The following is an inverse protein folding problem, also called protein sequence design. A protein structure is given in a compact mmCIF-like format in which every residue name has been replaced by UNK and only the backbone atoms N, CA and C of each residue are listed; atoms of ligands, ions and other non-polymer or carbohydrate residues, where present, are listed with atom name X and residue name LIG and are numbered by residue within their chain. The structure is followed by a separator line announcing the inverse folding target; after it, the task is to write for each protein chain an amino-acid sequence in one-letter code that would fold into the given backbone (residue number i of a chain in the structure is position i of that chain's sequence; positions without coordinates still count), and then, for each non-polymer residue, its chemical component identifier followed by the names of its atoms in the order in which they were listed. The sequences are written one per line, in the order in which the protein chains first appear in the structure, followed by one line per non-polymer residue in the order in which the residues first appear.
data_IF_204195714081
#
_entry.id   IF_204195714081
#
_cell.length_a   1.000
_cell.length_b   1.000
_cell.length_c   1.000
_cell.angle_alpha   90.00
_cell.angle_beta   90.00
_cell.angle_gamma   90.00
#
_symmetry.space_group_name_H-M   'P 1'
#
loop_
_entity.id
_entity.type
_entity.pdbx_description
1 polymer ?
#
# COMPACT_ATOMS: atom_id res chain seq x y z
N UNK A 1 39.45 27.47 7.70
CA UNK A 1 40.12 27.18 8.09
C UNK A 1 40.57 25.52 7.73
N UNK A 2 41.66 25.71 7.32
CA UNK A 2 42.61 24.16 7.05
C UNK A 2 42.96 23.44 7.95
N UNK A 3 43.03 22.29 8.30
CA UNK A 3 43.30 21.39 9.37
C UNK A 3 43.95 19.86 8.86
N UNK A 4 45.02 19.66 8.28
CA UNK A 4 45.88 18.40 7.99
C UNK A 4 46.17 17.70 8.64
N UNK A 5 45.15 17.62 10.40
CA UNK A 5 45.76 16.78 10.92
C UNK A 5 44.88 15.62 11.53
N UNK A 6 45.19 14.45 11.38
CA UNK A 6 44.93 13.09 11.44
C UNK A 6 43.68 12.78 12.94
N UNK A 7 43.58 13.71 13.65
CA UNK A 7 42.90 14.07 15.49
C UNK A 7 42.42 15.23 15.42
N UNK A 8 42.33 15.77 14.56
CA UNK A 8 42.12 17.56 14.46
C UNK A 8 40.16 17.55 14.00
N UNK A 9 39.55 18.91 14.95
CA UNK A 9 38.41 19.27 14.37
C UNK A 9 38.82 20.44 13.56
N UNK A 10 38.25 20.78 12.39
CA UNK A 10 38.64 22.01 11.31
C UNK A 10 37.71 23.04 11.96
N UNK A 11 36.81 22.45 12.05
CA UNK A 11 35.56 24.31 12.65
C UNK A 11 34.96 23.35 14.22
N UNK A 12 34.55 24.54 14.39
CA UNK A 12 33.34 24.26 15.82
C UNK A 12 32.91 25.62 16.08
N UNK A 13 31.43 25.51 16.12
CA UNK A 13 30.73 26.74 16.51
C UNK A 13 29.56 26.21 17.70
N UNK A 14 29.39 27.25 18.45
CA UNK A 14 28.29 26.30 19.71
C UNK A 14 27.62 27.93 19.73
N UNK A 15 26.37 27.79 19.33
CA UNK A 15 25.14 28.82 18.85
C UNK A 15 24.13 28.11 18.52
N UNK A 16 22.75 29.40 18.47
CA UNK A 16 21.63 28.92 17.89
C UNK A 16 21.61 28.02 16.81
N UNK A 17 22.57 28.59 15.42
CA UNK A 17 22.46 27.72 14.67
C UNK A 17 24.30 27.82 14.65
N UNK A 18 25.03 26.04 14.79
CA UNK A 18 26.10 26.16 14.60
C UNK A 18 27.04 26.37 13.50
N UNK A 19 26.70 26.18 12.31
CA UNK A 19 27.19 26.11 11.29
C UNK A 19 25.89 26.33 9.81
N UNK A 20 25.76 27.65 9.38
CA UNK A 20 24.97 27.83 8.05
C UNK A 20 26.18 27.61 6.32
N UNK A 21 25.53 27.12 5.67
CA UNK A 21 25.74 26.97 4.36
C UNK A 21 25.07 27.00 3.23
N UNK A 22 24.77 28.28 2.45
CA UNK A 22 23.81 28.81 1.50
C UNK A 22 24.51 28.49 -0.05
N UNK A 23 23.91 27.99 -0.86
CA UNK A 23 24.22 28.65 -1.78
C UNK A 23 23.10 28.68 -3.19
N UNK A 24 23.22 29.45 -3.84
CA UNK A 24 21.60 30.65 -4.67
C UNK A 24 22.07 30.16 -6.13
N UNK A 25 22.95 29.20 -6.83
CA UNK A 25 23.12 29.16 -8.14
C UNK A 25 22.40 27.89 -8.46
N UNK A 26 22.06 27.72 -9.68
CA UNK A 26 21.67 26.23 -10.56
C UNK A 26 22.74 24.94 -10.38
N UNK A 27 22.07 24.06 -9.53
CA UNK A 27 22.89 22.65 -8.98
C UNK A 27 23.92 23.15 -8.29
N UNK A 28 24.11 24.03 -6.95
CA UNK A 28 24.88 25.28 -6.31
C UNK A 28 24.70 24.09 -5.26
N UNK A 29 25.93 23.73 -4.48
CA UNK A 29 25.73 22.77 -3.28
C UNK A 29 25.80 23.63 -1.81
N UNK A 30 25.06 23.41 -0.76
CA UNK A 30 25.21 24.74 0.34
C UNK A 30 26.24 23.71 1.41
N UNK A 31 26.06 22.29 1.36
CA UNK A 31 27.07 21.78 2.34
C UNK A 31 27.29 20.55 1.64
N UNK A 32 28.59 20.31 1.86
CA UNK A 32 28.63 19.07 1.48
C UNK A 32 29.83 18.05 2.45
N UNK A 33 29.20 17.29 2.50
CA UNK A 33 30.24 15.93 3.88
C UNK A 33 31.13 15.19 3.18
N UNK A 34 32.08 14.74 2.91
CA UNK A 34 33.13 13.57 2.34
C UNK A 34 33.61 12.99 3.50
N UNK A 35 33.06 11.38 3.28
CA UNK A 35 34.69 10.47 3.88
C UNK A 35 35.33 9.59 2.85
N UNK A 36 36.48 10.00 2.79
CA UNK A 36 37.50 9.29 2.01
C UNK A 36 37.93 7.83 2.25
N UNK A 37 37.83 7.23 3.55
CA UNK A 37 38.68 6.37 4.04
C UNK A 37 37.35 5.06 3.93
N UNK A 38 37.97 4.11 4.41
CA UNK A 38 37.30 2.72 5.11
C UNK A 38 36.44 3.33 6.45
N UNK A 39 35.31 2.89 6.39
CA UNK A 39 34.41 3.28 7.49
C UNK A 39 34.22 4.73 7.81
N UNK A 40 34.78 5.58 6.79
CA UNK A 40 34.58 6.76 7.43
C UNK A 40 32.68 7.30 6.74
N UNK A 41 32.18 8.13 7.64
CA UNK A 41 30.98 8.65 7.46
C UNK A 41 31.31 10.09 7.15
N UNK A 42 30.53 10.36 5.84
CA UNK A 42 30.84 11.73 5.26
C UNK A 42 29.92 12.90 6.00
N UNK A 43 28.18 12.14 6.75
CA UNK A 43 27.56 13.35 7.29
C UNK A 43 27.23 12.44 8.51
N UNK A 44 27.67 13.39 9.84
CA UNK A 44 26.97 12.66 11.14
C UNK A 44 26.09 13.30 11.99
N UNK A 45 25.23 13.35 12.39
CA UNK A 45 24.21 14.03 13.21
C UNK A 45 22.98 12.99 14.20
N UNK A 46 23.14 13.97 15.72
CA UNK A 46 22.05 13.22 16.65
C UNK A 46 22.06 14.01 17.79
N UNK A 47 20.99 14.24 17.98
CA UNK A 47 19.91 14.96 19.13
C UNK A 47 19.83 13.82 19.60
N UNK A 48 20.12 14.44 21.52
CA UNK A 48 20.01 13.75 22.49
C UNK A 48 19.27 14.47 23.64
N UNK A 49 18.05 15.42 22.75
CA UNK A 49 17.03 15.78 23.60
C UNK A 49 15.76 15.39 23.40
N UNK A 50 15.69 14.76 22.76
CA UNK A 50 14.03 14.40 21.78
C UNK A 50 13.27 15.03 20.73
N UNK A 51 14.71 15.54 19.98
CA UNK A 51 14.35 16.67 18.56
C UNK A 51 14.56 15.86 17.88
N UNK A 52 14.62 16.18 16.67
CA UNK A 52 15.26 15.74 15.53
C UNK A 52 16.70 15.78 15.27
N UNK A 53 17.23 14.37 14.76
CA UNK A 53 18.52 14.52 14.41
C UNK A 53 19.11 15.23 13.39
N UNK A 54 18.21 15.36 11.86
CA UNK A 54 18.10 16.14 10.88
C UNK A 54 16.89 16.27 10.40
N UNK A 55 16.49 17.45 9.45
CA UNK A 55 15.08 17.69 9.20
C UNK A 55 15.07 18.20 7.50
N UNK A 56 14.64 17.29 6.22
CA UNK A 56 14.64 17.97 5.01
C UNK A 56 13.57 17.98 4.45
N UNK A 57 13.82 19.51 3.91
CA UNK A 57 12.22 20.30 3.59
C UNK A 57 12.96 20.44 2.03
N UNK A 58 11.93 20.42 1.36
CA UNK A 58 11.62 20.82 -0.65
C UNK A 58 10.88 21.63 -0.86
N UNK A 59 10.46 22.70 -1.14
CA UNK A 59 9.52 23.55 -1.80
C UNK A 59 9.37 23.68 -3.51
N UNK A 60 9.51 22.29 -3.99
CA UNK A 60 8.92 22.12 -5.43
C UNK A 60 8.11 21.59 -5.38
N UNK A 61 7.00 22.18 -6.04
CA UNK A 61 5.77 21.61 -6.54
C UNK A 61 5.96 21.29 -8.27
N UNK A 62 6.19 20.17 -8.77
CA UNK A 62 6.36 19.93 -9.25
C UNK A 62 5.78 18.20 -10.23
N UNK A 63 4.90 18.32 -10.83
CA UNK A 63 3.90 17.05 -10.93
C UNK A 63 5.25 15.83 -11.04
N UNK A 64 5.74 15.85 -11.97
CA UNK A 64 7.21 15.04 -12.26
C UNK A 64 7.58 14.19 -11.45
N UNK A 65 7.51 12.68 -10.99
CA UNK A 65 8.29 11.85 -10.34
C UNK A 65 10.58 12.29 -10.58
N UNK A 66 10.68 13.04 -11.13
CA UNK A 66 11.68 13.31 -11.30
C UNK A 66 13.08 13.36 -9.99
N UNK A 67 14.47 12.76 -9.99
CA UNK A 67 15.24 12.71 -8.85
C UNK A 67 15.19 14.06 -8.17
N UNK A 68 15.37 15.43 -8.73
CA UNK A 68 15.01 16.43 -8.53
C UNK A 68 13.87 17.44 -7.69
N UNK A 69 12.76 16.38 -7.86
CA UNK A 69 11.11 16.92 -7.14
C UNK A 69 11.31 16.15 -5.82
N UNK A 70 12.30 15.30 -5.83
CA UNK A 70 12.18 14.72 -4.42
C UNK A 70 13.08 15.20 -3.00
N UNK A 71 12.62 15.27 -1.49
CA UNK A 71 13.29 16.01 -1.04
C UNK A 71 15.10 15.71 -0.45
N UNK A 72 14.73 13.97 -0.97
CA UNK A 72 16.06 13.23 -0.37
C UNK A 72 16.24 12.16 -1.31
N UNK A 73 17.53 11.98 -1.67
CA UNK A 73 17.86 10.98 -2.72
C UNK A 73 19.03 10.13 -1.46
N UNK A 74 18.90 9.06 -1.73
CA UNK A 74 19.67 7.82 -1.37
C UNK A 74 20.33 6.96 -2.49
N UNK A 75 21.51 7.10 -2.34
CA UNK A 75 22.30 6.34 -3.63
C UNK A 75 23.59 5.46 -3.37
N UNK A 76 23.63 4.34 -3.46
CA UNK A 76 25.21 3.20 -3.11
C UNK A 76 25.17 2.69 -4.90
N UNK A 77 26.39 3.72 -5.08
CA UNK A 77 27.31 3.37 -6.73
C UNK A 77 27.98 2.48 -6.50
N UNK A 78 28.16 1.31 -5.74
CA UNK A 78 28.80 0.25 -5.62
C UNK A 78 28.60 -0.82 -6.68
N UNK A 79 29.57 -0.46 -7.33
CA UNK A 79 29.18 -1.96 -8.73
C UNK A 79 30.28 -3.27 -8.46
N UNK A 80 29.68 -3.79 -8.19
CA UNK A 80 30.52 -5.45 -7.91
C UNK A 80 28.96 -6.49 -7.92
N UNK A 81 30.06 -7.72 -7.39
CA UNK A 81 29.46 -9.20 -7.11
C UNK A 81 28.21 -9.18 -5.96
N UNK A 82 28.28 -8.61 -5.14
CA UNK A 82 27.74 -8.68 -4.12
C UNK A 82 26.39 -7.75 -3.79
N UNK A 83 26.07 -6.79 -4.63
CA UNK A 83 25.58 -5.81 -5.02
C UNK A 83 25.48 -4.75 -3.74
N UNK A 84 25.03 -3.33 -4.26
CA UNK A 84 24.86 -2.04 -3.11
C UNK A 84 23.48 -2.30 -2.06
N UNK A 85 24.06 -2.20 -0.99
CA UNK A 85 23.04 -2.07 -0.04
C UNK A 85 22.46 -0.17 0.00
N UNK A 86 21.14 0.00 -0.18
CA UNK A 86 20.30 1.11 -0.07
C UNK A 86 20.24 2.02 0.92
N UNK A 87 19.33 1.41 2.13
CA UNK A 87 19.19 2.30 3.41
C UNK A 87 18.90 1.03 4.00
N UNK A 88 19.51 1.81 5.23
CA UNK A 88 19.22 0.86 6.67
C UNK A 88 18.63 1.98 7.59
N UNK A 89 17.42 1.14 7.93
CA UNK A 89 16.75 1.90 9.04
C UNK A 89 17.11 1.06 10.18
N UNK A 90 17.43 1.64 11.51
CA UNK A 90 17.04 1.31 12.80
C UNK A 90 17.02 1.68 14.10
N UNK A 91 15.72 1.23 14.40
CA UNK A 91 15.11 1.65 15.91
C UNK A 91 15.50 0.93 17.24
N UNK A 92 16.39 1.71 18.08
CA UNK A 92 16.58 0.62 19.12
C UNK A 92 15.22 0.28 20.16
N UNK A 93 15.09 -0.86 20.41
CA UNK A 93 13.97 -1.47 21.57
C UNK A 93 14.77 -2.46 22.31
N UNK A 94 13.99 -2.85 23.26
CA UNK A 94 14.64 -4.26 24.10
C UNK A 94 14.39 -5.52 23.78
N UNK A 95 15.82 -6.21 23.32
CA UNK A 95 16.30 -7.26 22.50
C UNK A 95 15.55 -7.47 21.26
N UNK A 96 15.95 -8.21 20.46
CA UNK A 96 16.00 -8.71 18.83
C UNK A 96 14.51 -8.71 18.05
N UNK A 97 13.12 -8.51 18.85
CA UNK A 97 12.22 -8.44 18.56
C UNK A 97 11.34 -7.34 18.89
N UNK A 98 11.05 -6.39 17.21
CA UNK A 98 9.76 -5.28 17.77
C UNK A 98 8.92 -5.21 18.07
N UNK A 99 8.15 -4.58 19.15
CA UNK A 99 7.00 -4.79 19.48
C UNK A 99 6.45 -3.91 18.23
N UNK A 100 4.51 -3.98 18.44
CA UNK A 100 3.89 -3.60 17.81
C UNK A 100 3.61 -1.86 18.14
N UNK A 101 4.32 -1.21 18.82
CA UNK A 101 4.51 0.07 19.02
C UNK A 101 5.88 0.53 17.98
N UNK A 102 6.77 -0.38 17.33
CA UNK A 102 8.15 0.47 17.28
C UNK A 102 7.84 0.43 15.30
N UNK A 103 7.79 2.19 15.06
CA UNK A 103 7.59 2.71 14.09
C UNK A 103 9.35 2.90 13.29
N UNK A 104 9.37 1.68 12.05
CA UNK A 104 10.20 2.08 10.93
C UNK A 104 10.04 3.68 10.46
N UNK A 105 8.88 3.43 10.04
CA UNK A 105 8.46 4.04 7.83
C UNK A 105 7.14 4.71 8.99
N UNK A 106 6.74 6.20 8.90
CA UNK A 106 5.80 6.88 9.03
C UNK A 106 5.03 7.28 7.81
N UNK A 107 3.93 7.53 7.25
CA UNK A 107 3.24 8.22 6.27
C UNK A 107 2.37 9.28 7.21
N UNK A 108 2.16 10.69 6.67
CA UNK A 108 1.43 11.45 7.46
C UNK A 108 0.63 12.26 6.43
N UNK A 109 -0.55 12.73 6.49
CA UNK A 109 -1.47 13.58 5.79
C UNK A 109 -0.86 14.89 5.52
N UNK A 110 -1.11 15.45 4.13
CA UNK A 110 -0.62 16.86 3.63
C UNK A 110 -1.09 17.72 4.16
N UNK A 111 -1.24 17.68 5.88
CA UNK A 111 -1.34 18.64 6.81
C UNK A 111 -0.32 17.78 8.13
N UNK A 112 -0.06 17.59 7.68
CA UNK A 112 0.78 16.66 8.64
C UNK A 112 0.59 16.91 9.93
N UNK A 113 -0.91 16.29 10.34
CA UNK A 113 -1.74 15.83 11.82
C UNK A 113 -1.96 14.63 11.81
N UNK A 114 -1.94 14.02 11.01
CA UNK A 114 -2.30 12.53 11.07
C UNK A 114 -1.24 11.22 10.68
N UNK A 115 -0.99 10.61 11.03
CA UNK A 115 -0.54 9.10 10.09
C UNK A 115 -1.59 8.37 9.79
N UNK A 116 -1.41 8.24 8.51
CA UNK A 116 -2.30 7.32 7.27
C UNK A 116 -1.84 6.13 6.82
N UNK A 117 -0.16 6.15 7.03
CA UNK A 117 -0.12 4.51 7.44
C UNK A 117 1.27 4.39 7.87
N UNK A 118 1.91 2.93 7.60
CA UNK A 118 3.51 2.88 8.77
C UNK A 118 3.48 1.55 8.28
N UNK A 119 5.08 1.32 8.65
CA UNK A 119 5.75 0.34 8.80
C UNK A 119 6.27 -0.02 9.76
N UNK A 120 5.70 -1.02 10.57
CA UNK A 120 5.75 -1.05 11.87
C UNK A 120 6.19 -2.32 12.43
N UNK A 121 6.46 -2.78 13.91
CA UNK A 121 6.76 -3.98 14.32
C UNK A 121 5.33 -4.86 14.52
N UNK A 122 5.38 -6.12 14.39
CA UNK A 122 4.30 -7.04 14.49
C UNK A 122 4.43 -7.47 15.47
N UNK A 123 5.58 -7.16 16.66
CA UNK A 123 5.35 -7.78 17.94
C UNK A 123 5.76 -9.26 17.97
N UNK A 124 6.53 -9.92 16.97
CA UNK A 124 6.40 -11.07 16.73
C UNK A 124 7.88 -11.16 15.66
N UNK A 125 8.43 -10.10 15.93
CA UNK A 125 9.96 -10.34 15.20
C UNK A 125 9.90 -10.14 13.78
N UNK A 126 9.00 -9.47 13.13
CA UNK A 126 8.98 -8.82 12.10
C UNK A 126 7.93 -7.72 12.10
N UNK A 127 8.01 -6.66 10.71
CA UNK A 127 7.24 -6.31 10.13
C UNK A 127 5.49 -6.12 9.55
N UNK A 128 5.03 -5.36 9.71
CA UNK A 128 3.49 -5.04 8.95
C UNK A 128 3.61 -3.89 8.25
N UNK A 129 3.29 -4.04 7.01
CA UNK A 129 2.68 -2.77 6.57
C UNK A 129 0.98 -2.23 6.83
N UNK A 130 0.95 -1.07 7.21
CA UNK A 130 -0.20 -0.32 8.25
C UNK A 130 -0.79 0.25 7.04
N UNK A 131 -1.72 -0.29 6.36
CA UNK A 131 -2.47 1.01 5.67
C UNK A 131 -4.49 0.71 5.90
N UNK A 132 -4.88 1.55 5.28
CA UNK A 132 -6.11 1.33 5.19
C UNK A 132 -7.55 0.37 4.97
N UNK A 133 -6.78 -0.56 4.35
CA UNK A 133 -7.06 -1.50 3.37
C UNK A 133 -6.44 -3.16 3.77
N UNK A 134 -6.95 -4.33 4.24
CA UNK A 134 -7.02 -6.03 3.97
C UNK A 134 -6.88 -6.53 2.87
N UNK A 135 -6.66 -6.36 1.98
CA UNK A 135 -7.01 -6.88 0.64
C UNK A 135 -6.06 -6.28 -0.43
N UNK A 136 -5.42 -7.70 -1.40
CA UNK A 136 -4.81 -7.19 -2.61
C UNK A 136 -5.79 -6.60 -3.55
N UNK A 137 -5.76 -5.68 -4.43
CA UNK A 137 -6.40 -5.23 -5.50
C UNK A 137 -5.64 -5.27 -6.71
N UNK A 138 -6.03 -5.27 -7.65
CA UNK A 138 -5.19 -5.24 -8.92
C UNK A 138 -6.09 -4.15 -9.31
N UNK A 139 -5.77 -3.73 -10.74
CA UNK A 139 -6.54 -2.18 -11.51
C UNK A 139 -7.08 -2.47 -12.95
N UNK A 140 -8.11 -3.09 -13.00
CA UNK A 140 -8.61 -3.80 -14.37
C UNK A 140 -9.58 -2.50 -15.01
N UNK A 141 -9.23 -2.60 -16.04
CA UNK A 141 -10.14 -2.08 -16.79
C UNK A 141 -11.43 -2.53 -16.84
N UNK A 142 -12.47 -1.52 -16.36
CA UNK A 142 -13.99 -1.79 -16.28
C UNK A 142 -15.21 -1.21 -16.79
N UNK A 143 -16.41 -1.36 -16.48
CA UNK A 143 -17.31 -0.51 -17.09
C UNK A 143 -17.67 0.12 -16.17
N UNK A 144 -18.48 1.73 -16.77
CA UNK A 144 -18.82 3.14 -15.60
C UNK A 144 -19.98 2.22 -15.06
N UNK A 145 -20.10 3.20 -13.47
CA UNK A 145 -21.27 2.84 -13.03
C UNK A 145 -20.74 1.40 -11.57
N UNK A 146 -19.61 1.20 -12.02
CA UNK A 146 -19.27 0.00 -10.64
C UNK A 146 -19.10 1.18 -9.41
N UNK A 147 -19.43 0.27 -8.55
CA UNK A 147 -19.38 1.22 -7.09
C UNK A 147 -18.42 0.01 -6.06
N UNK A 148 -17.39 0.56 -4.96
CA UNK A 148 -17.27 -0.34 -3.97
C UNK A 148 -18.27 -1.44 -3.51
N UNK A 149 -18.06 -2.42 -3.30
CA UNK A 149 -18.21 -3.91 -2.98
C UNK A 149 -19.21 -4.59 -3.78
N UNK A 150 -19.41 -3.89 -5.18
CA UNK A 150 -19.89 -4.88 -6.24
C UNK A 150 -19.15 -6.00 -7.13
N UNK A 151 -19.77 -7.11 -6.84
CA UNK A 151 -19.37 -8.32 -7.28
C UNK A 151 -19.17 -8.44 -8.76
N UNK A 152 -18.16 -8.47 -9.34
CA UNK A 152 -17.79 -8.06 -10.61
C UNK A 152 -17.46 -9.44 -11.86
N UNK A 153 -17.52 -9.56 -12.84
CA UNK A 153 -17.11 -10.60 -13.70
C UNK A 153 -16.57 -10.03 -14.80
N UNK A 154 -15.75 -11.08 -15.00
CA UNK A 154 -15.38 -11.03 -16.86
C UNK A 154 -16.53 -10.83 -18.08
N UNK A 155 -16.73 -9.60 -18.70
CA UNK A 155 -17.81 -9.30 -19.54
C UNK A 155 -16.94 -9.48 -21.27
N UNK A 156 -17.72 -9.79 -21.96
CA UNK A 156 -17.59 -10.73 -23.27
C UNK A 156 -16.15 -9.81 -23.55
N UNK A 157 -15.89 -8.38 -23.69
CA UNK A 157 -14.90 -7.51 -24.22
C UNK A 157 -13.31 -7.37 -23.10
N UNK A 158 -13.65 -8.62 -22.61
CA UNK A 158 -12.47 -8.70 -20.92
C UNK A 158 -12.38 -7.26 -20.15
N UNK A 159 -13.25 -6.45 -20.56
CA UNK A 159 -13.74 -5.54 -19.30
C UNK A 159 -14.39 -6.03 -18.17
N UNK A 160 -14.50 -5.46 -17.04
CA UNK A 160 -15.07 -6.08 -15.92
C UNK A 160 -16.67 -5.78 -15.86
N UNK A 161 -17.55 -6.06 -15.94
CA UNK A 161 -18.72 -5.99 -15.57
C UNK A 161 -19.60 -6.06 -14.43
N UNK A 162 -20.45 -5.13 -13.89
CA UNK A 162 -21.59 -6.04 -12.57
C UNK A 162 -22.29 -7.47 -12.64
N UNK A 163 -21.68 -7.97 -11.91
CA UNK A 163 -22.40 -9.09 -12.05
C UNK A 163 -23.88 -9.23 -11.87
N UNK A 164 -24.91 -10.02 -12.88
CA UNK A 164 -26.60 -9.80 -13.16
C UNK A 164 -26.57 -10.99 -12.89
N UNK A 165 -26.22 -12.23 -12.70
CA UNK A 165 -26.93 -13.47 -12.72
C UNK A 165 -26.52 -14.32 -11.43
N UNK A 166 -27.40 -15.34 -10.90
CA UNK A 166 -26.72 -16.06 -9.73
C UNK A 166 -25.69 -16.78 -10.54
N UNK A 167 -24.71 -17.40 -9.79
CA UNK A 167 -23.72 -18.58 -10.10
C UNK A 167 -22.76 -18.42 -11.51
N UNK A 168 -22.32 -17.17 -11.69
CA UNK A 168 -21.77 -16.71 -12.57
C UNK A 168 -20.30 -17.70 -12.57
N UNK A 169 -19.98 -18.49 -13.63
CA UNK A 169 -18.39 -19.02 -13.61
C UNK A 169 -17.19 -17.82 -13.83
N UNK A 170 -17.53 -16.80 -14.24
CA UNK A 170 -16.91 -15.97 -15.17
C UNK A 170 -16.36 -15.02 -13.52
N UNK A 171 -16.74 -14.77 -12.87
CA UNK A 171 -16.40 -13.77 -11.57
C UNK A 171 -15.05 -13.72 -11.56
N UNK A 172 -14.99 -12.49 -11.23
CA UNK A 172 -13.45 -12.08 -11.22
C UNK A 172 -12.95 -10.85 -9.87
N UNK A 173 -13.97 -11.18 -8.79
CA UNK A 173 -13.84 -10.50 -7.99
C UNK A 173 -14.79 -9.47 -7.16
N UNK A 174 -14.45 -8.49 -6.43
CA UNK A 174 -15.40 -7.46 -5.71
C UNK A 174 -14.32 -5.90 -5.92
N UNK A 175 -15.36 -5.17 -6.08
CA UNK A 175 -14.70 -4.02 -6.45
C UNK A 175 -14.11 -3.21 -5.02
N UNK A 176 -13.17 -2.96 -4.25
CA UNK A 176 -12.62 -2.76 -3.11
C UNK A 176 -12.05 -1.41 -3.24
N UNK A 177 -13.13 -0.87 -1.93
CA UNK A 177 -12.72 0.62 -1.09
C UNK A 177 -12.17 1.07 -0.98
N UNK A 178 -10.95 0.58 -0.54
CA UNK A 178 -9.46 1.08 -0.09
C UNK A 178 -8.27 -0.01 -0.02
N UNK A 179 -7.93 -0.47 -0.86
CA UNK A 179 -7.01 -1.80 -1.08
C UNK A 179 -5.83 -1.11 -0.55
N UNK A 180 -5.16 -2.73 0.56
CA UNK A 180 -4.18 -2.69 1.62
C UNK A 180 -3.18 -2.56 0.32
N UNK A 181 -3.02 -2.99 -0.83
CA UNK A 181 -2.18 -3.25 -1.93
C UNK A 181 -2.93 -2.89 -3.37
N UNK A 182 -2.36 -1.90 -4.12
CA UNK A 182 -2.91 -1.96 -5.46
C UNK A 182 -1.61 -2.58 -6.36
N UNK A 183 -2.20 -3.24 -7.18
CA UNK A 183 -1.29 -3.19 -8.37
C UNK A 183 -1.88 -3.17 -9.41
N UNK A 184 -1.65 -3.14 -10.89
CA UNK A 184 -1.70 -2.92 -12.19
C UNK A 184 -1.56 -1.58 -12.85
N UNK A 185 -1.57 -1.14 -11.78
CA UNK A 185 -0.86 0.87 -12.55
C UNK A 185 0.77 1.21 -13.10
N UNK A 186 0.66 1.47 -14.21
CA UNK A 186 1.30 1.47 -14.82
C UNK A 186 2.29 3.03 -15.00
N UNK A 187 2.96 3.39 -15.62
CA UNK A 187 3.23 4.70 -15.71
C UNK A 187 2.54 5.63 -16.91
N UNK A 188 2.54 4.67 -17.84
CA UNK A 188 1.85 5.32 -19.11
C UNK A 188 -0.14 5.40 -18.85
N UNK A 189 -0.54 5.12 -17.41
CA UNK A 189 -1.66 5.18 -17.11
C UNK A 189 -2.34 6.48 -16.28
N UNK A 190 -1.38 7.09 -15.48
CA UNK A 190 -1.32 7.85 -15.20
C UNK A 190 -1.12 9.47 -15.94
N UNK A 191 -0.66 9.37 -17.39
CA UNK A 191 -0.57 10.28 -18.25
C UNK A 191 -1.96 10.73 -19.04
N UNK A 192 -2.76 9.37 -18.82
CA UNK A 192 -4.00 9.44 -19.30
C UNK A 192 -5.52 10.32 -18.59
N UNK A 193 -4.91 10.45 -17.47
CA UNK A 193 -6.17 11.12 -16.83
C UNK A 193 -6.86 12.36 -17.29
N UNK A 194 -6.09 12.97 -18.10
CA UNK A 194 -7.14 14.75 -18.72
C UNK A 194 -7.79 14.00 -20.04
N UNK A 195 -7.49 13.20 -20.50
CA UNK A 195 -8.19 13.17 -22.05
C UNK A 195 -9.14 12.16 -22.22
N UNK A 196 -9.26 10.69 -21.35
CA UNK A 196 -9.95 9.72 -21.91
C UNK A 196 -9.96 8.93 -20.80
N UNK A 197 -10.72 9.58 -19.60
CA UNK A 197 -11.45 8.80 -17.91
C UNK A 197 -12.62 8.04 -18.74
N UNK A 198 -12.75 7.38 -19.94
CA UNK A 198 -14.27 6.82 -20.11
C UNK A 198 -14.14 5.34 -20.50
N UNK A 199 -12.66 4.81 -20.24
CA UNK A 199 -12.76 3.54 -20.00
C UNK A 199 -12.33 3.27 -18.56
N UNK A 200 -13.02 3.26 -17.32
CA UNK A 200 -13.08 3.39 -16.19
C UNK A 200 -12.93 2.20 -15.92
N UNK A 201 -11.25 2.05 -15.51
CA UNK A 201 -11.03 1.11 -14.72
C UNK A 201 -11.38 1.09 -13.00
N UNK A 202 -11.09 -0.23 -12.18
CA UNK A 202 -11.46 -0.12 -10.68
C UNK A 202 -10.62 -0.91 -10.13
N UNK A 203 -10.27 -0.98 -8.96
CA UNK A 203 -9.72 -1.93 -8.17
C UNK A 203 -10.60 -2.85 -7.55
N UNK A 204 -9.95 -4.41 -8.14
CA UNK A 204 -10.82 -5.48 -7.52
C UNK A 204 -9.95 -6.03 -6.72
N UNK A 205 -10.17 -6.15 -5.92
CA UNK A 205 -9.68 -7.42 -4.83
C UNK A 205 -10.16 -9.17 -4.98
N UNK A 206 -8.89 -9.55 -5.32
CA UNK A 206 -8.84 -10.65 -5.99
C UNK A 206 -8.53 -11.18 -4.41
N UNK A 207 -7.61 -10.89 -3.15
CA UNK A 207 -7.60 -11.52 -1.77
C UNK A 207 -7.52 -10.91 -1.07
N UNK A 208 -8.29 -11.17 0.08
CA UNK A 208 -8.21 -10.53 1.42
C UNK A 208 -9.31 -10.03 2.13
N UNK A 209 -9.90 -9.47 2.58
CA UNK A 209 -10.98 -8.75 3.60
C UNK A 209 -11.53 -7.66 3.00
N UNK A 210 -12.75 -7.94 2.37
CA UNK A 210 -13.11 -6.49 1.79
C UNK A 210 -14.49 -6.50 2.04
N UNK A 211 -15.73 -5.09 1.84
CA UNK A 211 -16.84 -5.04 2.10
C UNK A 211 -17.57 -5.53 0.89
N UNK A 212 -18.66 -6.21 0.91
CA UNK A 212 -19.36 -7.08 0.02
C UNK A 212 -20.73 -6.55 -0.16
N UNK A 213 -21.18 -6.23 -1.32
CA UNK A 213 -22.67 -6.06 -0.99
C UNK A 213 -23.43 -7.51 -1.43
N UNK A 214 -23.76 -8.10 -0.70
CA UNK A 214 -24.97 -9.16 -0.55
C UNK A 214 -26.95 -9.11 -0.40
N UNK A 215 -26.78 -10.63 -0.99
CA UNK A 215 -28.43 -10.98 -0.97
C UNK A 215 -28.88 -11.84 0.04
N UNK A 216 -29.80 -12.25 0.47
CA UNK A 216 -30.11 -12.97 1.43
C UNK A 216 -31.89 -14.01 0.49
N UNK A 217 -31.24 -13.91 -0.86
CA UNK A 217 -32.26 -14.49 -1.74
C UNK A 217 -32.50 -15.97 -2.17
N UNK A 218 -31.19 -16.35 -1.57
CA UNK A 218 -30.22 -17.72 -1.26
C UNK A 218 -30.53 -18.43 -0.28
N UNK A 219 -30.95 -17.50 0.95
CA UNK A 219 -31.19 -17.57 2.22
C UNK A 219 -30.69 -17.02 3.01
N UNK A 220 -30.50 -17.56 4.74
CA UNK A 220 -29.62 -16.21 5.46
C UNK A 220 -28.25 -16.51 5.15
N UNK A 221 -27.08 -15.63 5.20
CA UNK A 221 -25.53 -15.79 5.44
C UNK A 221 -25.46 -15.66 6.81
N UNK A 222 -24.25 -16.66 6.98
CA UNK A 222 -23.66 -16.71 8.38
C UNK A 222 -22.07 -17.22 8.28
N UNK A 223 -21.43 -16.90 9.14
CA UNK A 223 -19.88 -16.82 9.05
C UNK A 223 -19.44 -17.95 8.72
N UNK A 224 -18.53 -18.31 7.87
CA UNK A 224 -18.43 -19.32 7.08
C UNK A 224 -18.45 -20.00 6.11
N UNK A 225 -20.49 -19.20 5.72
CA UNK A 225 -20.63 -19.79 4.29
C UNK A 225 -20.04 -19.45 3.32
N UNK A 226 -19.91 -20.56 2.07
CA UNK A 226 -19.12 -19.62 0.74
C UNK A 226 -19.97 -19.01 -0.10
N UNK A 227 -19.62 -17.47 -0.58
CA UNK A 227 -21.17 -17.24 -1.50
C UNK A 227 -20.22 -16.84 -3.01
N UNK A 228 -21.30 -16.47 -3.31
CA UNK A 228 -20.98 -17.27 -5.20
C UNK A 228 -22.02 -15.56 -5.66
N UNK A 229 -22.28 -15.29 -7.15
CA UNK A 229 -22.83 -14.13 -7.48
C UNK A 229 -24.28 -14.64 -7.30
N UNK A 230 -25.05 -13.33 -7.26
CA UNK A 230 -26.56 -13.29 -6.68
C UNK A 230 -27.39 -12.92 -8.34
N UNK A 231 -28.87 -12.98 -8.37
CA UNK A 231 -29.45 -12.83 -9.68
C UNK A 231 -29.69 -11.12 -9.18
N UNK A 232 -29.56 -10.42 -8.02
CA UNK A 232 -29.41 -9.09 -7.43
C UNK A 232 -28.19 -8.79 -8.11
N UNK A 233 -28.12 -7.58 -8.65
CA UNK A 233 -26.80 -7.11 -9.72
C UNK A 233 -26.09 -6.79 -8.82
N UNK A 234 -24.98 -6.91 -8.75
CA UNK A 234 -23.58 -6.74 -8.01
C UNK A 234 -23.62 -7.53 -6.56
N UNK A 235 -24.59 -8.08 -6.73
CA UNK A 235 -24.40 -8.65 -5.23
C UNK A 235 -23.79 -9.91 -5.10
N UNK A 236 -23.37 -10.85 -3.97
CA UNK A 236 -23.09 -12.25 -3.61
C UNK A 236 -24.60 -12.64 -2.76
N UNK A 237 -24.38 -14.16 -2.67
CA UNK A 237 -25.43 -14.76 -2.09
C UNK A 237 -24.75 -15.72 -1.94
N UNK A 238 -25.33 -16.83 -0.80
CA UNK A 238 -24.85 -18.13 -0.14
C UNK A 238 -25.06 -19.02 -1.45
N UNK A 239 -23.56 -19.45 -1.52
CA UNK A 239 -23.63 -20.44 -2.52
C UNK A 239 -24.21 -21.51 -2.78
N UNK A 240 -24.62 -22.28 -3.51
CA UNK A 240 -25.53 -23.41 -3.75
C UNK A 240 -24.42 -24.47 -3.73
N UNK A 241 -24.65 -25.48 -3.17
CA UNK A 241 -24.19 -26.97 -3.09
C UNK A 241 -24.94 -28.19 -3.78
N UNK A 242 -24.58 -29.24 -4.24
CA UNK A 242 -25.00 -30.21 -4.57
C UNK A 242 -24.53 -31.22 -3.61
N UNK A 243 -25.49 -32.33 -2.55
CA UNK A 243 -25.06 -33.44 -1.56
C UNK A 243 -24.66 -34.53 -2.42
N UNK A 244 -23.83 -34.93 -2.52
CA UNK A 244 -23.22 -36.42 -2.72
C UNK A 244 -22.81 -37.31 -2.03
N UNK A 245 -23.46 -38.02 -1.55
CA UNK A 245 -23.11 -39.13 -0.61
C UNK A 245 -22.75 -38.21 0.94
N UNK A 246 -23.29 -37.09 0.97
CA UNK A 246 -23.11 -36.56 2.37
C UNK A 246 -21.92 -35.71 2.30
N UNK A 247 -21.98 -35.48 1.27
CA UNK A 247 -20.34 -34.36 0.69
C UNK A 247 -20.84 -33.06 0.44
N UNK A 248 -20.79 -31.87 0.50
CA UNK A 248 -21.41 -30.73 -0.36
C UNK A 248 -20.19 -30.49 -1.63
N UNK A 249 -20.87 -30.30 -2.62
CA UNK A 249 -20.05 -30.08 -3.85
C UNK A 249 -21.00 -28.84 -4.33
N UNK A 250 -19.92 -27.67 -4.60
CA UNK A 250 -19.95 -26.81 -4.95
C UNK A 250 -19.44 -26.63 -6.43
N UNK A 251 -20.06 -25.68 -7.51
CA UNK A 251 -19.58 -25.81 -8.38
C UNK A 251 -18.37 -24.70 -8.91
N UNK A 252 -17.22 -25.23 -9.27
CA UNK A 252 -16.51 -24.57 -10.06
C UNK A 252 -15.67 -23.15 -10.72
N UNK A 253 -15.33 -22.39 -10.27
CA UNK A 253 -15.49 -20.88 -10.75
C UNK A 253 -16.70 -20.13 -10.51
N UNK A 254 -17.42 -20.78 -9.37
CA UNK A 254 -18.38 -19.49 -8.71
C UNK A 254 -18.55 -18.96 -8.13
N UNK A 255 -17.54 -19.19 -6.86
CA UNK A 255 -17.04 -19.19 -5.43
C UNK A 255 -16.04 -17.92 -4.87
N UNK A 256 -16.62 -16.81 -4.63
CA UNK A 256 -16.08 -15.59 -4.45
C UNK A 256 -15.72 -15.39 -3.20
N UNK A 257 -15.49 -16.53 -2.07
CA UNK A 257 -14.87 -16.30 -0.81
C UNK A 257 -16.08 -16.99 0.07
N UNK A 258 -15.52 -16.59 1.58
CA UNK A 258 -16.20 -16.97 3.02
C UNK A 258 -16.96 -15.95 3.44
N UNK A 259 -17.84 -15.86 3.55
CA UNK A 259 -18.94 -14.77 4.64
C UNK A 259 -18.00 -14.54 6.11
N UNK A 260 -17.64 -13.63 6.52
CA UNK A 260 -16.96 -13.24 8.35
C UNK A 260 -18.20 -12.96 8.89
N UNK A 261 -19.34 -12.32 8.54
CA UNK A 261 -20.69 -11.47 8.73
C UNK A 261 -21.81 -12.62 8.58
N UNK A 262 -23.19 -11.90 9.35
CA UNK A 262 -24.16 -12.71 9.01
C UNK A 262 -25.34 -11.58 8.22
N UNK A 263 -26.09 -12.32 7.51
CA UNK A 263 -27.37 -11.69 7.00
C UNK A 263 -28.48 -12.41 6.96
N UNK A 264 -29.70 -12.11 8.14
CA UNK A 264 -30.68 -12.43 7.82
C UNK A 264 -32.02 -12.86 6.78
N UNK A 265 -31.88 -10.89 6.50
CA UNK A 265 -32.66 -11.39 5.30
C UNK A 265 -32.57 -9.87 4.56
N UNK A 266 -32.99 -9.82 3.11
CA UNK A 266 -32.61 -8.57 2.46
C UNK A 266 -31.43 -8.39 1.49
N UNK A 267 -31.22 -7.21 1.65
CA UNK A 267 -30.07 -7.01 0.93
C UNK A 267 -28.71 -6.28 2.09
N UNK A 268 -27.40 -6.15 2.27
CA UNK A 268 -26.82 -5.92 3.18
C UNK A 268 -25.47 -5.95 2.02
N UNK A 269 -24.31 -4.94 3.51
CA UNK A 269 -22.94 -4.72 3.23
C UNK A 269 -22.47 -5.71 4.48
N UNK A 270 -21.48 -6.48 3.98
CA UNK A 270 -20.80 -7.46 5.01
C UNK A 270 -19.52 -8.00 4.68
N UNK A 271 -18.34 -8.19 5.72
CA UNK A 271 -16.88 -8.65 5.49
C UNK A 271 -17.03 -9.62 4.98
N UNK A 272 -16.62 -10.11 3.76
CA UNK A 272 -16.00 -11.10 3.36
C UNK A 272 -14.29 -11.52 3.04
N UNK A 273 -14.15 -13.12 3.39
CA UNK A 273 -13.02 -13.25 3.04
C UNK A 273 -13.12 -13.57 1.15
N UNK A 274 -12.12 -12.61 0.37
CA UNK A 274 -12.03 -12.66 -0.84
C UNK A 274 -11.20 -14.14 -1.06
N UNK A 275 -11.27 -15.06 -2.15
CA UNK A 275 -10.69 -16.19 -2.16
C UNK A 275 -11.69 -16.87 -3.67
N UNK A 276 -11.25 -17.03 -4.62
CA UNK A 276 -11.55 -17.48 -6.19
C UNK A 276 -11.50 -18.59 -5.98
N UNK A 277 -12.33 -19.59 -6.40
CA UNK A 277 -11.41 -21.06 -6.16
C UNK A 277 -12.76 -21.21 -7.52
#
# INVERSE_FOLDING_TARGET
MFNDYSNGTGIYGKAAFGVLGESDTTYGVGVLGIGDSSDAVGVFGFNTRGGQAGLFTNQTAGDDATPESHAVQIRNLGAGGAGPDGLAIVTPFAGDTPGSNVNFVTFFSGSNAKAVGAIEGNGSGGVVYKSGGADFAELFPASKGLQPGDVVVIGPEGKLVRSIKANQTNVAGVYSTAPGFLGGMTPDMEAQEEEEASDSRAPIAIIGIVPVKVSAENGSIRPGDLLATSDTPGHAMRANSVNLDGVEVYRPGTIIGKALESLDEGTGVIRVLITLH
#
